data_IF_772431019202
#
_entry.id   IF_772431019202
#
_cell.length_a   1.000
_cell.length_b   1.000
_cell.length_c   1.000
_cell.angle_alpha   90.00
_cell.angle_beta   90.00
_cell.angle_gamma   90.00
#
_symmetry.space_group_name_H-M   'P 1'
#
loop_
_entity.id
_entity.type
_entity.pdbx_description
1 polymer ?
#
# COMPACT_ATOMS: atom_id res chain seq x y z
N UNK A 1 -8.30 57.76 -18.98
CA UNK A 1 -8.17 57.27 -17.30
C UNK A 1 -9.04 55.77 -16.90
N UNK A 2 -10.29 55.86 -17.40
CA UNK A 2 -10.93 54.62 -16.99
C UNK A 2 -10.39 53.20 -17.92
N UNK A 3 -9.55 53.09 -18.69
CA UNK A 3 -8.93 51.69 -19.14
C UNK A 3 -7.67 51.72 -18.55
N UNK A 4 -7.37 52.21 -17.79
CA UNK A 4 -6.08 51.85 -17.02
C UNK A 4 -6.11 51.33 -15.56
N UNK A 5 -7.26 51.60 -14.94
CA UNK A 5 -7.79 50.84 -14.36
C UNK A 5 -8.46 49.66 -13.69
N UNK A 6 -8.94 49.05 -15.19
CA UNK A 6 -9.36 48.11 -15.34
C UNK A 6 -8.25 46.77 -15.49
N UNK A 7 -7.04 47.14 -16.06
CA UNK A 7 -5.19 46.85 -16.08
C UNK A 7 -4.93 46.13 -14.41
N UNK A 8 -5.22 47.65 -13.82
CA UNK A 8 -4.81 47.23 -12.52
C UNK A 8 -5.46 46.55 -11.31
N UNK A 9 -6.79 46.19 -11.74
CA UNK A 9 -7.23 45.06 -10.77
C UNK A 9 -7.26 43.63 -11.39
N UNK A 10 -7.21 43.23 -12.72
CA UNK A 10 -6.70 42.18 -12.99
C UNK A 10 -5.31 41.70 -12.64
N UNK A 11 -4.47 42.57 -12.61
CA UNK A 11 -3.15 42.53 -12.34
C UNK A 11 -2.92 41.83 -10.85
N UNK A 12 -3.99 42.86 -10.22
CA UNK A 12 -4.16 42.43 -8.03
C UNK A 12 -4.47 41.37 -8.02
N UNK A 13 -5.63 40.57 -9.16
CA UNK A 13 -5.99 39.11 -8.91
C UNK A 13 -4.94 38.08 -9.37
N UNK A 14 -3.94 38.74 -10.07
CA UNK A 14 -2.79 38.01 -10.20
C UNK A 14 -2.03 37.91 -9.31
N UNK A 15 -1.42 39.19 -8.46
CA UNK A 15 -0.58 39.80 -7.72
C UNK A 15 -0.94 38.71 -6.18
N UNK A 16 -2.35 39.02 -6.41
CA UNK A 16 -2.58 38.12 -4.75
C UNK A 16 -2.53 36.54 -4.38
N UNK A 17 -2.25 35.93 -5.25
CA UNK A 17 -1.89 34.67 -5.18
C UNK A 17 -0.86 34.45 -5.31
N UNK A 18 0.44 35.01 -5.28
CA UNK A 18 1.66 35.15 -5.29
C UNK A 18 2.42 35.20 -3.73
N UNK A 19 1.31 35.44 -2.72
CA UNK A 19 1.33 35.37 -1.32
C UNK A 19 0.62 34.62 -0.10
N UNK A 20 0.72 33.49 -0.90
CA UNK A 20 0.74 32.43 -0.29
C UNK A 20 2.09 31.94 0.18
N UNK A 21 2.54 31.35 1.11
CA UNK A 21 3.78 31.18 1.52
C UNK A 21 3.62 29.13 0.75
N UNK A 22 3.24 28.89 -0.17
CA UNK A 22 3.54 27.75 -0.69
C UNK A 22 4.67 27.89 -1.10
N UNK A 23 5.69 26.20 -0.72
CA UNK A 23 7.23 25.99 -1.01
C UNK A 23 6.87 26.20 -2.94
N UNK A 24 7.63 27.35 -3.50
CA UNK A 24 7.75 27.76 -4.73
C UNK A 24 9.09 26.61 -4.95
N UNK A 25 9.20 25.42 -4.59
CA UNK A 25 10.05 24.79 -5.38
C UNK A 25 9.56 24.10 -6.31
N UNK A 26 10.53 24.26 -7.51
CA UNK A 26 9.98 23.58 -8.49
C UNK A 26 10.90 22.33 -9.37
N UNK A 27 10.04 20.90 -9.19
CA UNK A 27 10.22 19.63 -9.26
C UNK A 27 10.72 19.13 -10.41
N UNK A 28 10.06 19.98 -11.40
CA UNK A 28 9.51 19.51 -13.11
C UNK A 28 9.80 20.76 -13.61
N UNK A 29 11.08 21.42 -14.52
CA UNK A 29 10.42 22.18 -15.64
C UNK A 29 10.40 21.73 -16.57
N UNK A 30 9.20 22.30 -17.57
CA UNK A 30 8.48 21.88 -18.82
C UNK A 30 9.19 23.40 -19.31
N UNK A 31 8.79 22.66 -20.95
CA UNK A 31 8.64 24.34 -21.89
C UNK A 31 7.18 24.76 -21.97
N UNK A 32 6.09 23.85 -21.45
CA UNK A 32 5.04 24.56 -21.46
C UNK A 32 4.41 24.72 -19.90
N UNK A 33 5.46 24.91 -18.90
CA UNK A 33 4.88 25.18 -17.73
C UNK A 33 6.07 24.85 -16.49
N UNK A 34 6.49 24.87 -15.29
CA UNK A 34 6.83 24.84 -14.18
C UNK A 34 5.80 23.07 -13.13
N UNK A 35 6.34 22.56 -13.03
CA UNK A 35 5.21 21.65 -11.82
C UNK A 35 5.83 21.65 -10.71
N UNK A 36 5.23 22.68 -9.72
CA UNK A 36 5.94 22.76 -8.52
C UNK A 36 5.76 21.83 -6.76
N UNK A 37 6.38 21.79 -6.07
CA UNK A 37 6.25 20.72 -5.01
C UNK A 37 4.38 21.03 -4.20
N UNK A 38 4.24 21.87 -4.28
CA UNK A 38 2.98 22.50 -3.62
C UNK A 38 1.50 21.64 -4.73
N UNK A 39 2.30 22.05 -5.92
CA UNK A 39 1.17 21.49 -6.74
C UNK A 39 1.04 20.19 -7.05
N UNK A 40 2.13 19.39 -7.17
CA UNK A 40 2.01 17.96 -7.38
C UNK A 40 1.84 17.41 -5.68
N UNK A 41 1.95 17.89 -4.70
CA UNK A 41 1.26 17.67 -3.13
C UNK A 41 0.39 17.48 -2.97
N UNK A 42 -0.86 18.40 -3.71
CA UNK A 42 -2.16 18.92 -3.45
C UNK A 42 -2.46 17.52 -4.83
N UNK A 43 -2.19 17.40 -5.60
CA UNK A 43 -2.52 16.33 -6.61
C UNK A 43 -2.61 14.78 -5.98
N UNK A 44 -1.56 14.60 -5.45
CA UNK A 44 -1.37 13.47 -4.39
C UNK A 44 -2.21 13.38 -3.28
N UNK A 45 -2.58 14.34 -2.93
CA UNK A 45 -3.61 14.35 -1.64
C UNK A 45 -4.79 14.15 -2.36
N UNK A 46 -5.03 14.75 -3.24
CA UNK A 46 -6.37 14.62 -3.92
C UNK A 46 -6.51 12.60 -4.10
N UNK A 47 -5.73 12.19 -4.95
CA UNK A 47 -5.55 10.84 -5.24
C UNK A 47 -5.17 9.72 -4.38
N UNK A 48 -4.35 9.89 -3.15
CA UNK A 48 -3.78 8.80 -2.46
C UNK A 48 -4.15 9.53 -1.04
N UNK A 49 -4.11 10.25 -0.31
CA UNK A 49 -3.73 11.26 0.33
C UNK A 49 -4.73 10.42 1.63
N UNK A 50 -6.10 9.99 1.16
CA UNK A 50 -6.93 9.25 2.24
C UNK A 50 -6.35 7.95 2.93
N UNK A 51 -5.68 7.11 1.72
CA UNK A 51 -5.36 5.85 2.45
C UNK A 51 -3.75 6.23 2.89
N UNK A 52 -2.95 7.09 2.54
CA UNK A 52 -1.68 7.22 3.28
C UNK A 52 -1.83 8.02 4.21
N UNK A 53 -2.55 8.63 4.94
CA UNK A 53 -2.71 9.54 6.10
C UNK A 53 -3.53 8.28 7.22
N UNK A 54 -4.75 7.73 6.40
CA UNK A 54 -4.88 6.38 7.54
C UNK A 54 -4.02 5.30 7.84
N UNK A 55 -3.28 4.91 7.00
CA UNK A 55 -1.64 4.09 6.99
C UNK A 55 -0.94 5.00 8.14
N UNK A 56 -0.46 5.91 8.02
CA UNK A 56 0.42 6.53 8.61
C UNK A 56 -0.23 6.51 10.09
N UNK A 57 -1.62 7.06 10.07
CA UNK A 57 -2.24 7.00 11.68
C UNK A 57 -1.71 5.72 12.40
N UNK A 58 -2.41 4.45 11.55
CA UNK A 58 -2.69 2.95 11.85
C UNK A 58 -1.07 2.88 12.34
N UNK A 59 -0.10 3.01 11.46
CA UNK A 59 1.47 2.77 11.91
C UNK A 59 1.89 3.43 13.24
N UNK A 60 1.15 4.64 13.36
CA UNK A 60 2.02 5.58 14.69
C UNK A 60 1.30 5.06 16.23
N UNK A 61 -0.49 4.64 15.98
CA UNK A 61 -1.10 4.74 16.83
C UNK A 61 -0.55 2.86 17.63
N UNK A 62 -0.76 2.34 16.45
CA UNK A 62 0.21 0.87 16.47
C UNK A 62 1.31 0.41 16.90
N UNK A 63 1.95 1.16 16.14
CA UNK A 63 3.71 0.32 16.72
C UNK A 63 4.23 1.31 18.55
N UNK A 64 3.08 2.09 18.76
CA UNK A 64 2.87 2.11 20.26
C UNK A 64 2.78 1.08 21.06
N UNK A 65 1.93 0.51 20.79
CA UNK A 65 0.93 -0.52 21.43
C UNK A 65 1.67 -1.83 21.42
N UNK A 66 1.74 -2.75 19.95
CA UNK A 66 2.44 -3.50 19.54
C UNK A 66 3.95 -3.66 19.20
N UNK A 67 4.77 -3.96 19.53
CA UNK A 67 6.33 -4.37 19.07
C UNK A 67 6.02 -5.08 18.10
N UNK A 68 6.66 -5.15 16.46
CA UNK A 68 6.72 -5.70 15.65
C UNK A 68 8.67 -5.98 14.74
N UNK A 69 9.02 -6.75 15.54
CA UNK A 69 11.00 -7.14 15.18
C UNK A 69 11.01 -7.49 13.93
N UNK A 70 12.65 -7.11 13.24
CA UNK A 70 12.59 -7.13 12.48
C UNK A 70 12.61 -9.08 11.82
N UNK A 71 13.01 -10.01 12.72
CA UNK A 71 12.50 -11.48 12.39
C UNK A 71 11.33 -11.65 12.03
N UNK A 72 10.28 -11.21 12.55
CA UNK A 72 8.76 -11.25 12.24
C UNK A 72 8.45 -10.96 11.06
N UNK A 73 9.32 -9.68 10.36
CA UNK A 73 9.28 -8.98 9.24
C UNK A 73 9.95 -9.78 7.98
N UNK A 74 10.88 -10.08 8.51
CA UNK A 74 11.79 -11.04 7.41
C UNK A 74 11.34 -12.61 7.39
N UNK A 75 10.91 -12.97 7.89
CA UNK A 75 9.86 -14.41 8.11
C UNK A 75 8.80 -14.09 7.03
N UNK A 76 8.07 -13.27 7.06
CA UNK A 76 6.38 -12.87 6.84
C UNK A 76 6.85 -12.39 5.14
N UNK A 77 8.27 -11.72 4.68
CA UNK A 77 8.89 -11.42 3.70
C UNK A 77 9.34 -12.76 2.71
N UNK A 78 10.30 -13.81 3.99
CA UNK A 78 9.98 -15.22 3.35
C UNK A 78 9.08 -16.10 2.40
N UNK A 79 7.93 -15.75 3.28
CA UNK A 79 6.21 -16.55 3.06
C UNK A 79 5.76 -15.56 1.46
N UNK A 80 6.02 -14.61 1.39
CA UNK A 80 5.71 -13.48 0.25
C UNK A 80 6.76 -14.63 -0.79
N UNK A 81 8.18 -14.11 -0.76
CA UNK A 81 8.85 -14.65 -1.49
C UNK A 81 8.55 -16.22 -2.06
N UNK A 82 8.11 -16.86 -1.06
CA UNK A 82 7.67 -18.48 -1.60
C UNK A 82 6.36 -18.43 -2.22
N UNK A 83 5.55 -17.50 -2.18
CA UNK A 83 4.09 -17.46 -2.68
C UNK A 83 4.17 -16.95 -3.98
N UNK A 84 4.75 -15.95 -3.95
CA UNK A 84 4.98 -15.24 -5.27
C UNK A 84 5.94 -15.25 -6.19
N UNK A 85 7.07 -16.04 -5.70
CA UNK A 85 8.14 -15.84 -6.63
C UNK A 85 8.86 -15.05 -7.20
N UNK A 86 8.67 -15.02 -8.68
CA UNK A 86 8.79 -13.95 -9.21
C UNK A 86 8.27 -12.67 -9.61
N UNK A 87 7.18 -12.55 -9.05
CA UNK A 87 5.88 -11.64 -8.89
C UNK A 87 6.67 -10.91 -7.66
N UNK A 88 6.76 -11.29 -6.72
CA UNK A 88 7.63 -10.83 -5.87
C UNK A 88 8.97 -9.80 -6.10
N UNK A 89 9.90 -10.23 -7.13
CA UNK A 89 11.40 -9.76 -7.29
C UNK A 89 10.89 -8.24 -8.65
N UNK A 90 9.40 -8.43 -9.08
CA UNK A 90 8.96 -7.42 -9.89
C UNK A 90 8.31 -6.53 -9.22
N UNK A 91 7.88 -6.82 -7.97
CA UNK A 91 7.45 -5.48 -6.70
C UNK A 91 8.23 -5.44 -6.31
N UNK A 92 9.60 -5.49 -5.81
CA UNK A 92 10.51 -5.17 -5.22
C UNK A 92 11.16 -3.61 -6.16
N UNK A 93 11.60 -4.53 -7.30
CA UNK A 93 11.85 -3.65 -8.54
C UNK A 93 10.60 -2.28 -8.61
N UNK A 94 9.63 -2.76 -8.52
CA UNK A 94 8.70 -1.40 -9.01
C UNK A 94 8.79 -0.36 -7.81
N UNK A 95 9.13 -0.57 -6.47
CA UNK A 95 8.37 -0.18 -5.50
C UNK A 95 9.69 -0.06 -4.27
N UNK A 96 11.19 -0.97 -4.36
CA UNK A 96 11.39 -0.71 -4.01
C UNK A 96 11.27 -1.32 -2.81
N UNK A 97 12.91 -2.41 -1.98
CA UNK A 97 12.79 -2.88 -0.63
C UNK A 97 12.12 -2.83 0.37
N UNK A 98 12.31 -1.59 0.76
CA UNK A 98 12.00 -0.86 2.16
C UNK A 98 10.49 -0.34 1.65
N UNK A 99 9.82 0.02 0.94
CA UNK A 99 8.43 0.15 0.77
C UNK A 99 7.41 -1.17 1.10
N UNK A 100 8.30 -2.44 1.09
CA UNK A 100 7.67 -3.49 1.13
C UNK A 100 7.82 -4.50 2.83
N UNK A 101 9.17 -3.18 3.20
CA UNK A 101 9.13 -3.54 4.12
C UNK A 101 8.03 -3.08 5.48
N UNK A 102 8.14 -1.80 5.17
CA UNK A 102 7.15 -1.32 5.57
C UNK A 102 5.76 -1.29 5.38
N UNK A 103 5.11 -1.69 4.83
CA UNK A 103 4.13 -2.27 4.00
C UNK A 103 3.76 -3.72 5.34
N UNK A 104 4.88 -4.62 5.44
CA UNK A 104 4.50 -6.16 5.99
C UNK A 104 4.45 -5.78 7.34
N UNK A 105 5.47 -4.63 7.87
CA UNK A 105 5.21 -4.17 9.42
C UNK A 105 3.79 -3.59 9.52
N UNK A 106 3.44 -2.78 8.92
CA UNK A 106 2.10 -2.19 8.95
C UNK A 106 1.07 -3.07 9.08
N UNK A 107 0.98 -4.32 8.25
CA UNK A 107 0.17 -5.35 8.31
C UNK A 107 0.09 -6.11 9.84
N UNK A 108 1.47 -6.59 10.10
CA UNK A 108 1.90 -7.48 11.33
C UNK A 108 1.12 -6.65 12.47
N UNK A 109 1.50 -5.10 12.38
CA UNK A 109 0.61 -4.16 13.70
C UNK A 109 -0.71 -4.04 13.37
N UNK A 110 -1.01 -4.46 12.28
CA UNK A 110 -2.64 -4.66 12.37
C UNK A 110 -3.03 -5.84 12.81
N UNK A 111 -2.35 -7.26 12.46
CA UNK A 111 -2.72 -8.43 12.85
C UNK A 111 -2.77 -8.58 14.41
N UNK A 112 -1.78 -7.91 14.86
CA UNK A 112 -1.41 -8.48 16.28
C UNK A 112 -2.75 -7.17 16.82
N UNK A 113 -3.25 -6.57 16.44
CA UNK A 113 -4.28 -5.18 16.68
C UNK A 113 -5.43 -6.24 16.68
N UNK A 114 -6.00 -6.90 15.51
CA UNK A 114 -6.72 -7.55 15.51
C UNK A 114 -7.25 -8.64 16.48
N UNK A 115 -6.09 -9.40 16.79
CA UNK A 115 -5.90 -10.70 17.22
C UNK A 115 -6.07 -10.17 18.71
N UNK A 116 -5.90 -8.83 19.55
CA UNK A 116 -5.85 -8.80 20.90
C UNK A 116 -6.89 -9.17 21.56
N UNK A 117 -8.12 -9.07 20.57
CA UNK A 117 -9.57 -9.12 21.61
C UNK A 117 -10.46 -10.49 20.76
N UNK A 118 -9.64 -10.78 20.47
CA UNK A 118 -10.08 -12.20 19.71
C UNK A 118 -10.23 -13.91 20.93
N UNK A 119 -11.09 -14.23 21.19
CA UNK A 119 -10.94 -15.60 22.42
C UNK A 119 -11.52 -16.67 21.54
N UNK A 120 -10.82 -17.35 21.54
CA UNK A 120 -11.54 -18.92 20.82
C UNK A 120 -12.25 -19.57 22.51
N UNK A 121 -12.72 -19.98 21.83
CA UNK A 121 -13.69 -20.86 23.11
C UNK A 121 -13.43 -22.68 22.66
N UNK A 122 -13.36 -23.25 24.07
CA UNK A 122 -13.18 -24.83 24.06
C UNK A 122 -14.37 -25.60 22.67
N UNK A 123 -15.62 -24.90 22.51
CA UNK A 123 -16.39 -24.99 21.62
C UNK A 123 -15.60 -24.76 20.21
N UNK A 124 -15.26 -23.59 19.80
CA UNK A 124 -14.91 -23.63 18.52
C UNK A 124 -13.64 -24.46 18.08
N UNK A 125 -12.60 -24.70 19.07
CA UNK A 125 -11.26 -25.38 19.17
C UNK A 125 -12.01 -26.66 19.02
N UNK A 126 -12.80 -27.12 19.48
CA UNK A 126 -13.45 -28.93 19.79
C UNK A 126 -14.15 -29.06 18.63
N UNK A 127 -14.75 -28.30 17.24
CA UNK A 127 -15.45 -28.08 16.29
C UNK A 127 -14.27 -28.10 15.28
N UNK A 128 -13.49 -27.45 15.54
CA UNK A 128 -12.16 -27.24 14.78
C UNK A 128 -11.23 -28.72 14.25
N UNK A 129 -11.23 -29.36 15.97
CA UNK A 129 -10.11 -30.32 15.86
C UNK A 129 -11.23 -31.77 15.08
N UNK A 130 -12.10 -31.70 14.95
CA UNK A 130 -13.38 -32.83 15.02
C UNK A 130 -13.45 -32.82 13.24
N UNK A 131 -13.08 -31.25 12.69
CA UNK A 131 -13.09 -31.29 11.17
C UNK A 131 -11.79 -31.37 10.34
N UNK A 132 -10.98 -31.53 11.54
CA UNK A 132 -9.57 -31.09 11.25
C UNK A 132 -9.07 -32.68 10.17
N UNK A 133 -8.72 -32.44 9.04
CA UNK A 133 -8.22 -33.50 8.24
C UNK A 133 -6.52 -33.18 8.13
N UNK A 134 -5.86 -34.22 8.45
CA UNK A 134 -4.18 -34.15 8.59
C UNK A 134 -3.98 -33.81 6.76
N UNK A 135 -2.70 -32.70 7.13
CA UNK A 135 -2.34 -32.18 5.48
C UNK A 135 -1.90 -33.67 4.73
N UNK A 136 -1.92 -33.38 3.60
CA UNK A 136 -1.74 -34.45 2.56
C UNK A 136 -1.07 -34.15 1.58
N UNK A 137 0.15 -34.94 1.62
CA UNK A 137 1.17 -34.73 -0.36
C UNK A 137 0.33 -35.02 -1.64
N UNK A 138 -0.19 -34.28 -2.23
CA UNK A 138 -1.14 -34.59 -3.62
C UNK A 138 -0.03 -33.91 -4.42
N UNK A 139 0.18 -34.69 -5.57
CA UNK A 139 0.71 -33.72 -7.06
C UNK A 139 -0.97 -33.38 -7.67
N UNK A 140 -1.07 -32.90 -8.70
CA UNK A 140 -2.26 -32.87 -9.53
C UNK A 140 -1.67 -32.02 -10.71
N UNK A 141 -2.12 -32.19 -11.91
CA UNK A 141 -1.76 -31.60 -13.09
C UNK A 141 -2.79 -30.78 -13.76
N UNK A 142 -2.90 -29.80 -13.99
CA UNK A 142 -4.23 -28.86 -14.49
C UNK A 142 -3.96 -28.88 -15.99
N UNK A 143 -5.22 -29.42 -16.57
CA UNK A 143 -5.48 -29.54 -18.00
C UNK A 143 -6.48 -28.41 -18.46
N UNK A 144 -6.93 -28.08 -19.79
CA UNK A 144 -7.84 -26.99 -19.95
C UNK A 144 -9.01 -27.67 -20.22
N UNK A 145 -9.07 -29.24 -20.61
CA UNK A 145 -10.10 -29.82 -20.92
C UNK A 145 -9.79 -31.36 -20.56
N UNK A 146 -11.35 -32.23 -20.63
CA UNK A 146 -11.10 -33.48 -19.77
C UNK A 146 -10.74 -34.57 -21.16
N UNK A 147 -10.53 -34.04 -22.49
CA UNK A 147 -9.62 -35.17 -23.10
C UNK A 147 -8.44 -35.25 -23.09
N UNK A 148 -7.86 -33.73 -22.76
CA UNK A 148 -6.54 -33.72 -22.40
C UNK A 148 -5.97 -34.31 -20.95
N UNK A 149 -7.29 -34.41 -19.96
CA UNK A 149 -6.84 -35.09 -18.79
C UNK A 149 -7.02 -36.74 -19.31
N UNK A 150 -7.68 -37.08 -20.24
CA UNK A 150 -7.73 -38.49 -20.35
C UNK A 150 -6.45 -39.16 -21.47
N UNK A 151 -6.27 -38.05 -22.15
CA UNK A 151 -4.66 -38.66 -23.00
C UNK A 151 -3.74 -38.53 -21.64
N UNK A 152 -3.59 -37.61 -21.03
CA UNK A 152 -1.99 -38.26 -19.97
C UNK A 152 -2.48 -38.96 -18.76
N UNK A 153 -3.64 -39.53 -18.16
CA UNK A 153 -3.99 -40.64 -17.96
C UNK A 153 -3.59 -42.24 -18.59
N UNK A 154 -3.83 -42.18 -19.82
CA UNK A 154 -3.19 -42.74 -20.37
C UNK A 154 -1.92 -43.55 -20.45
#
# INVERSE_FOLDING_TARGET
>A
MRKWMIVAAVAAVFGLSACNNGDSEVIVKTKDGNITKEEFYNEMKARVGKEVIRDLVHEKVLSKKYKVTDKEIDKEIENLKEMYGTQYDLAVQQNGEKAIRDMVKLDLLRQKAAMEDIKVTDKELKDYYKNYKPKIRASHILVKDEKTAKEIKA
#
